data_IF_667316957150
#
_entry.id   IF_667316957150
#
_cell.length_a   1.000
_cell.length_b   1.000
_cell.length_c   1.000
_cell.angle_alpha   90.00
_cell.angle_beta   90.00
_cell.angle_gamma   90.00
#
_symmetry.space_group_name_H-M   'P 1'
#
loop_
_entity.id
_entity.type
_entity.pdbx_description
1 polymer ?
#
# COMPACT_ATOMS: atom_id res chain seq x y z
N UNK A 1 -7.64 -6.54 -17.54
CA UNK A 1 -7.37 -7.58 -18.38
C UNK A 1 -6.45 -6.59 -19.53
N UNK A 2 -7.05 -5.68 -20.33
CA UNK A 2 -6.25 -5.23 -21.44
C UNK A 2 -4.97 -4.19 -20.67
N UNK A 3 -5.08 -3.55 -19.60
CA UNK A 3 -3.72 -2.48 -19.29
C UNK A 3 -2.73 -3.76 -18.86
N UNK A 4 -3.36 -5.03 -18.34
CA UNK A 4 -1.97 -6.20 -17.97
C UNK A 4 -1.18 -6.91 -19.60
N UNK A 5 -1.64 -6.62 -20.63
CA UNK A 5 -0.87 -6.72 -22.12
C UNK A 5 -0.27 -5.78 -22.26
N UNK A 6 -0.49 -4.38 -21.83
CA UNK A 6 0.48 -3.29 -22.43
C UNK A 6 1.28 -2.32 -21.92
N UNK A 7 1.30 -2.50 -20.23
CA UNK A 7 1.36 -1.69 -18.98
C UNK A 7 2.50 -2.73 -18.14
N UNK A 8 3.59 -2.48 -17.48
CA UNK A 8 4.60 -2.36 -16.27
C UNK A 8 3.42 -2.66 -15.47
N UNK A 9 3.62 -3.12 -14.18
CA UNK A 9 2.80 -3.00 -13.04
C UNK A 9 4.08 -3.42 -12.05
N UNK A 10 3.75 -2.20 -10.87
CA UNK A 10 5.09 -1.91 -10.07
C UNK A 10 4.47 -2.41 -8.57
N UNK A 11 4.78 -3.31 -7.75
CA UNK A 11 3.94 -2.86 -6.60
C UNK A 11 4.69 -3.44 -5.21
N UNK A 12 4.63 -2.60 -4.20
CA UNK A 12 5.01 -3.42 -2.76
C UNK A 12 4.49 -4.17 -2.19
N UNK A 13 4.76 -4.89 -1.50
CA UNK A 13 3.97 -5.45 -0.77
C UNK A 13 3.44 -5.56 0.88
N UNK A 14 4.75 -4.29 1.26
CA UNK A 14 4.70 -4.16 2.90
C UNK A 14 3.43 -3.07 3.07
N UNK A 15 2.77 -2.24 2.54
CA UNK A 15 1.41 -1.74 2.78
C UNK A 15 0.00 -2.60 3.12
N UNK A 16 -0.85 -2.39 1.96
CA UNK A 16 -2.01 -2.99 1.62
C UNK A 16 -2.21 -4.62 1.57
N UNK A 17 -0.91 -5.15 1.41
CA UNK A 17 -0.64 -6.91 1.26
C UNK A 17 0.30 -7.55 2.29
N UNK A 18 -0.08 -6.42 3.36
CA UNK A 18 0.74 -6.99 4.92
C UNK A 18 1.33 -7.56 5.05
N UNK A 19 2.32 -7.59 3.82
CA UNK A 19 3.79 -9.08 3.96
C UNK A 19 5.10 -8.21 4.49
N UNK A 20 4.83 -7.06 5.52
CA UNK A 20 6.15 -6.55 5.59
C UNK A 20 6.86 -6.33 4.91
N UNK A 21 8.42 -5.78 5.23
CA UNK A 21 9.29 -4.83 4.41
C UNK A 21 10.01 -6.14 3.27
N UNK A 22 10.71 -5.98 1.97
CA UNK A 22 11.30 -6.78 1.56
C UNK A 22 10.37 -7.82 0.31
N UNK A 23 8.90 -7.39 0.05
CA UNK A 23 8.40 -7.68 -0.81
C UNK A 23 8.00 -6.66 -1.94
N UNK A 24 8.71 -6.72 -2.90
CA UNK A 24 8.33 -5.93 -4.09
C UNK A 24 8.30 -6.88 -5.68
N UNK A 25 7.11 -6.63 -6.17
CA UNK A 25 6.98 -7.51 -7.48
C UNK A 25 6.86 -6.62 -8.77
N UNK A 26 7.06 -7.24 -9.68
CA UNK A 26 6.81 -6.09 -11.12
C UNK A 26 6.13 -7.36 -12.19
N UNK A 27 5.03 -7.05 -12.74
CA UNK A 27 4.48 -7.34 -13.77
C UNK A 27 4.74 -6.67 -15.23
N UNK A 28 5.80 -7.56 -16.13
CA UNK A 28 6.03 -7.17 -17.59
C UNK A 28 5.29 -7.96 -18.46
N UNK A 29 4.71 -6.83 -19.02
CA UNK A 29 3.89 -6.94 -20.74
C UNK A 29 4.63 -8.30 -21.34
N UNK A 30 3.81 -8.77 -21.71
CA UNK A 30 4.46 -9.51 -23.40
C UNK A 30 5.18 -9.15 -24.41
N UNK A 31 5.93 -9.57 -24.96
CA UNK A 31 6.69 -8.47 -25.70
C UNK A 31 7.58 -7.59 -25.51
N UNK A 32 7.40 -7.10 -24.68
CA UNK A 32 8.21 -5.46 -24.15
C UNK A 32 9.45 -5.94 -22.83
N UNK A 33 10.50 -4.98 -23.05
CA UNK A 33 11.69 -5.50 -23.00
C UNK A 33 12.54 -6.34 -23.11
N UNK A 34 12.65 -7.22 -24.07
CA UNK A 34 13.28 -8.49 -24.21
C UNK A 34 14.20 -8.78 -23.78
N UNK A 35 15.22 -7.10 -24.05
CA UNK A 35 16.47 -7.35 -23.71
C UNK A 35 16.51 -5.77 -22.40
N UNK A 36 16.48 -6.20 -21.59
CA UNK A 36 16.63 -5.26 -20.11
C UNK A 36 18.01 -3.96 -20.41
N UNK A 37 17.74 -2.88 -20.12
CA UNK A 37 19.40 -2.29 -20.09
C UNK A 37 19.72 -2.28 -18.38
N UNK A 38 19.25 -2.83 -17.58
CA UNK A 38 19.84 -3.42 -16.72
C UNK A 38 19.82 -5.10 -16.49
N UNK A 39 20.61 -5.21 -16.20
CA UNK A 39 20.76 -6.82 -16.19
C UNK A 39 21.75 -7.77 -15.47
N UNK A 40 21.83 -8.77 -15.10
CA UNK A 40 22.25 -9.47 -14.08
C UNK A 40 22.78 -10.82 -14.40
N UNK A 41 23.65 -11.63 -13.88
CA UNK A 41 23.46 -13.13 -14.34
C UNK A 41 22.56 -14.02 -13.87
N UNK A 42 21.84 -13.68 -13.36
CA UNK A 42 20.22 -14.18 -12.96
C UNK A 42 18.88 -14.21 -14.12
N UNK A 43 18.97 -13.35 -14.93
CA UNK A 43 18.82 -13.15 -16.10
C UNK A 43 18.72 -14.23 -16.93
N UNK A 44 19.39 -15.01 -16.98
CA UNK A 44 19.51 -16.24 -17.73
C UNK A 44 19.81 -16.98 -16.82
N UNK A 45 19.47 -17.51 -15.84
CA UNK A 45 19.80 -18.63 -14.84
C UNK A 45 19.02 -19.75 -15.55
N UNK A 46 18.26 -19.79 -16.23
CA UNK A 46 17.54 -21.40 -17.08
C UNK A 46 18.90 -22.06 -17.84
N UNK A 47 19.67 -21.02 -17.96
CA UNK A 47 20.80 -21.91 -19.59
C UNK A 47 21.96 -21.11 -18.81
N UNK A 48 22.49 -21.37 -17.93
CA UNK A 48 24.02 -21.16 -17.22
C UNK A 48 25.37 -21.47 -18.71
N UNK A 49 24.83 -22.38 -19.56
CA UNK A 49 26.17 -23.21 -20.20
C UNK A 49 26.04 -22.14 -21.59
N UNK A 50 25.66 -20.94 -21.93
CA UNK A 50 25.71 -19.85 -22.81
C UNK A 50 26.84 -19.74 -23.31
N UNK A 51 27.32 -19.66 -24.45
CA UNK A 51 29.10 -19.08 -24.74
C UNK A 51 29.37 -17.59 -24.26
N UNK A 52 30.88 -17.61 -23.39
CA UNK A 52 30.95 -15.86 -22.86
C UNK A 52 30.69 -14.80 -23.92
N UNK A 53 30.28 -13.85 -23.40
CA UNK A 53 29.62 -12.92 -24.23
C UNK A 53 28.35 -12.69 -24.91
N UNK A 54 27.40 -13.72 -24.17
CA UNK A 54 25.90 -14.18 -24.48
C UNK A 54 25.20 -14.01 -23.35
N UNK A 55 23.94 -13.60 -24.09
CA UNK A 55 23.15 -13.52 -22.83
C UNK A 55 21.76 -14.13 -23.01
N UNK A 56 21.19 -14.96 -22.68
CA UNK A 56 20.44 -15.79 -22.62
C UNK A 56 18.69 -15.48 -22.03
N UNK A 57 18.25 -14.47 -22.35
CA UNK A 57 17.26 -13.41 -21.07
C UNK A 57 15.95 -14.64 -21.68
N UNK A 58 15.51 -14.55 -20.08
CA UNK A 58 14.52 -15.50 -19.90
C UNK A 58 13.24 -14.99 -21.11
N UNK A 59 12.10 -15.40 -21.64
CA UNK A 59 11.40 -15.40 -22.53
C UNK A 59 10.01 -14.93 -21.80
N UNK A 60 10.16 -15.17 -20.20
CA UNK A 60 8.81 -14.54 -19.33
C UNK A 60 9.48 -13.46 -18.29
N UNK A 61 8.84 -13.08 -17.49
CA UNK A 61 9.36 -11.50 -16.44
C UNK A 61 10.88 -11.88 -15.83
N UNK A 62 11.08 -13.44 -15.53
CA UNK A 62 12.69 -13.23 -15.01
C UNK A 62 13.39 -12.96 -15.92
N UNK A 63 13.36 -12.45 -17.00
CA UNK A 63 14.43 -11.93 -17.92
C UNK A 63 14.66 -10.18 -17.24
N UNK A 64 14.25 -9.73 -16.19
CA UNK A 64 14.33 -8.63 -15.43
C UNK A 64 15.05 -9.04 -14.39
N UNK A 65 15.00 -10.22 -13.58
CA UNK A 65 16.19 -10.76 -12.48
C UNK A 65 17.57 -10.41 -12.54
N UNK A 66 18.53 -9.22 -11.94
CA UNK A 66 19.85 -9.39 -11.27
C UNK A 66 20.52 -9.97 -11.03
N UNK A 67 19.98 -10.78 -9.76
CA UNK A 67 20.71 -11.40 -8.90
C UNK A 67 19.74 -12.07 -8.22
N UNK A 68 19.99 -13.00 -7.50
CA UNK A 68 19.66 -13.66 -5.67
C UNK A 68 19.12 -12.55 -4.66
N UNK A 69 17.99 -12.93 -4.38
CA UNK A 69 17.24 -12.16 -3.23
C UNK A 69 17.15 -13.31 -2.49
N UNK A 70 16.49 -12.35 -1.03
CA UNK A 70 16.16 -13.18 0.09
C UNK A 70 14.38 -13.44 -0.31
N UNK A 71 13.89 -14.64 -0.69
CA UNK A 71 13.17 -15.02 -0.54
C UNK A 71 11.81 -14.91 0.45
N UNK A 72 12.36 -14.46 1.68
CA UNK A 72 11.30 -14.44 2.81
C UNK A 72 10.08 -13.59 3.46
N UNK A 73 10.24 -12.55 2.03
CA UNK A 73 9.14 -11.93 2.25
C UNK A 73 7.72 -12.37 1.28
N UNK A 74 8.33 -12.93 0.31
CA UNK A 74 7.37 -14.12 -0.58
C UNK A 74 6.53 -15.24 -0.07
N UNK A 75 7.10 -15.89 1.01
CA UNK A 75 6.83 -16.83 2.34
C UNK A 75 5.71 -15.94 2.91
N UNK A 76 6.27 -14.64 3.24
CA UNK A 76 5.00 -13.78 4.42
C UNK A 76 3.50 -13.48 3.53
N UNK A 77 4.32 -13.22 2.11
CA UNK A 77 3.10 -12.70 1.44
C UNK A 77 2.39 -13.90 0.45
N UNK A 78 2.66 -14.72 0.59
CA UNK A 78 1.85 -16.22 0.66
C UNK A 78 0.54 -17.04 1.83
N UNK A 79 1.74 -16.61 3.13
CA UNK A 79 0.88 -16.78 4.34
C UNK A 79 0.01 -15.58 4.32
N UNK A 80 0.18 -14.77 4.22
CA UNK A 80 -1.01 -13.28 4.64
C UNK A 80 -1.75 -13.89 3.23
N UNK A 81 -1.87 -13.96 2.05
CA UNK A 81 -3.12 -14.26 0.75
C UNK A 81 -3.79 -15.57 1.31
N UNK A 82 -3.19 -16.46 1.64
CA UNK A 82 -4.12 -17.75 2.64
C UNK A 82 -4.50 -17.36 3.62
N UNK A 83 -4.48 -16.84 4.33
CA UNK A 83 -4.87 -16.24 5.91
C UNK A 83 -6.49 -15.35 4.99
N UNK A 84 -6.20 -14.43 4.21
CA UNK A 84 -7.02 -13.64 3.84
C UNK A 84 -8.20 -14.53 3.25
N UNK A 85 -7.35 -15.37 1.80
CA UNK A 85 -8.62 -16.58 1.23
C UNK A 85 -9.56 -17.38 1.98
N UNK A 86 -8.53 -18.08 3.36
CA UNK A 86 -9.25 -19.01 4.24
C UNK A 86 -10.37 -18.05 4.92
N UNK A 87 -10.17 -17.16 5.44
CA UNK A 87 -11.35 -16.16 6.15
C UNK A 87 -12.65 -15.35 4.80
N UNK A 88 -12.41 -15.58 3.95
CA UNK A 88 -12.91 -15.01 2.68
C UNK A 88 -12.62 -13.53 2.52
N UNK A 89 -12.11 -13.21 2.93
CA UNK A 89 -11.39 -11.53 2.80
C UNK A 89 -11.28 -10.71 1.45
N UNK A 90 -11.64 -10.87 1.22
CA UNK A 90 -11.70 -10.18 -0.78
C UNK A 90 -11.19 -8.78 -0.46
N UNK A 91 -10.38 -8.23 -1.26
CA UNK A 91 -10.00 -6.85 -1.64
C UNK A 91 -10.99 -5.88 -1.70
N UNK A 92 -12.45 -6.34 -1.93
CA UNK A 92 -13.55 -5.55 -2.53
C UNK A 92 -14.00 -5.37 -1.08
N UNK A 93 -14.42 -6.69 -0.20
CA UNK A 93 -14.80 -6.13 1.17
C UNK A 93 -13.84 -5.70 2.06
N UNK A 94 -12.59 -6.15 1.81
CA UNK A 94 -11.70 -5.11 2.86
C UNK A 94 -11.85 -3.81 2.44
N UNK A 95 -12.14 -3.57 1.46
CA UNK A 95 -12.20 -2.02 0.26
C UNK A 95 -13.53 -0.91 1.39
N UNK A 96 -14.62 -2.04 0.89
CA UNK A 96 -16.05 -1.80 1.88
C UNK A 96 -15.78 -1.23 3.18
N UNK A 97 -15.19 -2.27 3.92
CA UNK A 97 -15.32 -1.86 5.19
C UNK A 97 -14.20 -0.62 5.82
N UNK A 98 -13.03 -0.38 4.86
CA UNK A 98 -12.45 0.37 4.84
C UNK A 98 -13.18 1.92 4.64
N UNK A 99 -13.86 1.96 3.54
CA UNK A 99 -14.81 3.04 3.27
C UNK A 99 -15.84 3.90 4.14
N UNK A 100 -16.69 2.75 4.99
CA UNK A 100 -17.41 2.69 5.90
C UNK A 100 -16.69 3.29 7.55
N UNK A 101 -15.49 2.90 7.83
CA UNK A 101 -15.02 3.69 8.54
C UNK A 101 -14.94 4.98 8.41
N UNK A 102 -13.93 5.57 7.24
CA UNK A 102 -14.06 6.45 7.05
C UNK A 102 -14.80 7.55 6.94
N UNK A 103 -16.29 6.98 6.13
CA UNK A 103 -17.55 7.66 6.21
C UNK A 103 -18.01 8.00 7.61
N UNK A 104 -17.59 7.03 8.42
CA UNK A 104 -18.00 7.36 9.85
C UNK A 104 -17.33 8.55 10.48
N UNK A 105 -15.94 8.18 10.62
CA UNK A 105 -15.06 9.61 10.89
C UNK A 105 -15.38 10.81 10.01
N UNK A 106 -15.81 10.69 9.13
CA UNK A 106 -15.96 12.10 8.53
C UNK A 106 -17.43 12.77 8.80
N UNK A 107 -18.15 11.87 9.24
CA UNK A 107 -19.43 12.19 9.93
C UNK A 107 -19.75 12.82 11.44
N UNK A 108 -18.51 12.01 12.12
CA UNK A 108 -18.46 12.70 13.49
C UNK A 108 -16.92 13.69 13.54
N UNK A 109 -16.39 13.82 13.09
CA UNK A 109 -15.24 15.44 13.10
C UNK A 109 -15.62 16.92 13.11
N UNK A 110 -16.80 16.76 12.84
CA UNK A 110 -17.39 18.21 12.24
C UNK A 110 -17.33 19.45 13.26
N UNK A 111 -17.23 18.81 14.54
CA UNK A 111 -17.09 19.71 15.85
C UNK A 111 -15.42 20.20 16.07
N UNK A 112 -14.72 19.48 15.53
CA UNK A 112 -12.64 19.16 16.17
C UNK A 112 -12.50 19.92 14.94
N UNK A 113 -11.02 20.23 15.19
CA UNK A 113 -10.18 21.15 15.08
C UNK A 113 -9.84 20.43 13.53
N UNK A 114 -9.96 18.82 13.32
CA UNK A 114 -9.40 18.16 11.53
C UNK A 114 -10.66 18.31 11.05
N UNK A 115 -12.21 18.69 11.21
CA UNK A 115 -13.44 19.44 10.48
C UNK A 115 -13.20 20.52 9.92
N UNK A 116 -12.45 21.04 10.61
CA UNK A 116 -12.02 22.70 9.60
C UNK A 116 -10.78 22.61 9.04
N UNK A 117 -9.99 21.57 8.81
CA UNK A 117 -9.41 21.33 7.70
C UNK A 117 -9.46 21.04 6.73
N UNK A 118 -8.57 21.26 5.30
CA UNK A 118 -9.10 20.55 4.02
C UNK A 118 -8.90 19.24 3.50
N UNK A 119 -10.18 18.83 3.14
CA UNK A 119 -9.55 17.22 3.29
C UNK A 119 -9.56 16.99 1.38
N UNK A 120 -8.04 16.51 1.01
CA UNK A 120 -7.45 16.55 -0.11
C UNK A 120 -8.49 15.31 -0.90
N UNK A 121 -8.81 14.38 -0.33
CA UNK A 121 -9.09 12.71 -1.11
C UNK A 121 -10.32 12.94 -0.40
N UNK A 122 -11.67 13.34 -1.08
CA UNK A 122 -13.00 13.65 -0.78
C UNK A 122 -13.57 11.94 -1.19
N UNK A 123 -14.70 11.59 -0.39
CA UNK A 123 -15.15 10.14 -0.72
C UNK A 123 -16.10 10.81 -1.67
N UNK A 124 -15.91 10.37 -3.09
CA UNK A 124 -16.60 10.78 -4.23
C UNK A 124 -17.51 9.38 -5.07
N UNK A 125 -17.35 8.25 -4.17
CA UNK A 125 -18.01 6.87 -4.86
C UNK A 125 -17.08 6.19 -5.52
N UNK A 126 -15.44 7.28 -5.96
CA UNK A 126 -14.59 5.77 -6.38
C UNK A 126 -13.60 5.39 -6.14
N UNK A 127 -12.96 4.26 -6.47
CA UNK A 127 -12.09 4.06 -5.38
C UNK A 127 -11.07 4.81 -5.06
N UNK A 128 -10.72 4.71 -4.13
CA UNK A 128 -10.35 5.22 -2.86
C UNK A 128 -9.11 4.67 -2.29
N UNK A 129 -8.20 5.37 -1.94
CA UNK A 129 -7.44 5.30 -0.93
C UNK A 129 -7.90 4.72 0.82
N UNK A 130 -7.24 3.92 1.28
CA UNK A 130 -7.17 3.54 2.86
C UNK A 130 -7.21 4.49 3.52
N UNK A 131 -6.86 5.74 3.45
CA UNK A 131 -6.23 6.90 4.12
C UNK A 131 -7.06 8.23 3.88
N UNK A 132 -7.50 8.95 4.84
CA UNK A 132 -8.20 10.56 4.80
C UNK A 132 -6.60 11.31 4.79
N UNK A 133 -6.53 12.24 4.12
CA UNK A 133 -5.67 13.39 4.28
C UNK A 133 -6.14 15.15 4.51
N UNK A 134 -5.28 14.97 5.16
CA UNK A 134 -6.29 17.13 5.83
C UNK A 134 -4.84 17.64 5.82
N UNK A 135 -5.10 19.07 4.88
CA UNK A 135 -4.20 20.06 4.93
C UNK A 135 -4.13 20.90 5.78
N UNK A 136 -3.25 21.40 7.24
CA UNK A 136 -3.23 22.16 8.23
C UNK A 136 -2.29 22.70 8.22
N UNK A 137 -2.03 24.20 8.62
CA UNK A 137 -0.60 24.44 9.13
C UNK A 137 -0.51 23.53 10.54
N UNK A 138 -1.37 23.48 11.14
CA UNK A 138 -1.32 22.49 12.18
C UNK A 138 -0.96 20.98 12.58
N UNK A 139 -0.74 20.47 11.27
CA UNK A 139 -0.64 19.26 10.51
C UNK A 139 0.31 18.54 11.55
N UNK A 140 1.35 19.10 11.86
CA UNK A 140 2.81 18.93 12.69
C UNK A 140 2.10 18.67 14.28
N UNK A 141 1.66 19.69 14.90
CA UNK A 141 1.27 19.43 16.06
C UNK A 141 0.32 18.82 16.49
N UNK A 142 -0.76 18.29 15.45
CA UNK A 142 -1.60 17.77 15.95
C UNK A 142 -1.40 15.93 15.82
N UNK A 143 -0.13 15.99 14.51
CA UNK A 143 0.41 14.44 14.65
C UNK A 143 1.42 14.19 16.12
N UNK A 144 1.92 15.11 16.49
CA UNK A 144 2.64 15.10 17.84
C UNK A 144 1.90 14.94 19.01
N UNK A 145 1.00 15.73 18.68
CA UNK A 145 -0.32 15.72 20.20
C UNK A 145 -1.11 14.32 19.96
N UNK A 146 -1.38 13.39 18.99
CA UNK A 146 -2.09 12.17 18.49
C UNK A 146 -0.99 11.23 18.88
N UNK A 147 0.07 11.19 18.86
CA UNK A 147 1.10 10.20 19.07
C UNK A 147 1.62 10.31 20.26
N UNK A 148 1.52 10.75 21.53
CA UNK A 148 1.88 11.20 23.10
C UNK A 148 0.20 10.43 23.92
N UNK A 149 -0.65 10.73 22.87
CA UNK A 149 -1.84 10.00 23.05
C UNK A 149 -1.95 8.40 22.73
N UNK A 150 -1.46 7.68 22.50
CA UNK A 150 -0.94 6.64 21.46
C UNK A 150 -1.81 6.29 19.97
N UNK A 151 -2.33 7.55 19.53
CA UNK A 151 -2.89 8.31 18.44
C UNK A 151 -2.14 7.79 17.38
N UNK A 152 -2.42 7.02 16.76
CA UNK A 152 -0.85 6.44 15.21
C UNK A 152 -1.35 6.88 14.45
N UNK A 153 -0.97 8.01 13.92
CA UNK A 153 -1.02 8.70 12.23
C UNK A 153 0.32 8.54 11.78
N UNK A 154 0.25 9.46 10.24
CA UNK A 154 1.75 10.13 9.55
C UNK A 154 1.06 11.51 9.38
N UNK A 155 1.87 11.86 9.06
CA UNK A 155 2.49 12.91 8.72
C UNK A 155 2.83 13.93 7.39
N UNK A 156 2.89 14.88 6.50
CA UNK A 156 3.91 14.76 5.28
C UNK A 156 3.64 16.61 5.15
N UNK A 157 4.17 16.81 5.55
CA UNK A 157 4.80 18.79 5.27
C UNK A 157 3.73 18.92 6.72
N UNK A 158 2.37 19.71 5.67
CA UNK A 158 1.28 20.55 6.27
C UNK A 158 -0.08 19.39 5.70
N UNK A 159 0.03 18.53 5.85
CA UNK A 159 -0.51 17.26 5.29
C UNK A 159 -0.58 16.04 6.57
N UNK A 160 -1.93 15.75 7.43
CA UNK A 160 -2.28 15.09 8.53
C UNK A 160 -2.92 13.55 7.76
N UNK A 161 -2.36 12.23 7.98
CA UNK A 161 -3.26 11.43 7.35
C UNK A 161 -3.42 10.17 8.12
N UNK A 162 -4.99 9.60 8.10
CA UNK A 162 -5.09 8.92 8.90
C UNK A 162 -5.56 7.86 7.90
N UNK A 163 -5.12 6.64 8.15
CA UNK A 163 -4.92 5.41 7.70
C UNK A 163 -6.41 4.25 8.66
N UNK A 164 -6.97 3.59 7.79
CA UNK A 164 -7.98 2.47 8.18
C UNK A 164 -7.10 1.54 7.72
N UNK A 165 -7.18 -0.06 8.49
CA UNK A 165 -6.86 -1.49 7.87
C UNK A 165 -8.24 -1.94 8.54
N UNK A 166 -8.31 -3.45 7.93
CA UNK A 166 -8.99 -4.33 8.18
C UNK A 166 -9.34 -4.76 9.70
N UNK A 167 -8.50 -4.10 10.36
CA UNK A 167 -8.46 -4.95 11.90
C UNK A 167 -8.82 -3.71 12.73
N UNK A 168 -9.43 -2.47 12.42
CA UNK A 168 -9.75 -1.31 12.97
C UNK A 168 -11.72 -1.36 12.70
N UNK A 169 -12.08 -1.34 13.95
CA UNK A 169 -14.07 -1.04 13.93
C UNK A 169 -14.42 0.48 14.24
N UNK A 170 -15.38 0.31 14.80
CA UNK A 170 -15.80 1.73 15.19
C UNK A 170 -15.70 2.10 16.20
N UNK A 171 -15.32 1.04 17.06
CA UNK A 171 -15.15 1.75 18.77
C UNK A 171 -13.87 2.51 18.17
N UNK A 172 -12.85 2.04 17.26
CA UNK A 172 -11.26 2.58 16.91
C UNK A 172 -11.46 4.21 16.12
N UNK A 173 -12.43 4.26 15.88
CA UNK A 173 -12.98 5.68 15.41
C UNK A 173 -13.66 6.45 16.32
N UNK A 174 -14.35 6.24 17.25
CA UNK A 174 -14.94 6.47 18.39
C UNK A 174 -13.66 7.64 19.23
N UNK A 175 -12.95 6.52 19.70
CA UNK A 175 -11.56 6.54 20.36
C UNK A 175 -10.52 7.90 19.65
N UNK A 176 -10.55 7.66 17.85
CA UNK A 176 -10.09 8.33 17.55
C UNK A 176 -10.78 10.07 17.88
N UNK A 177 -12.05 9.69 17.40
CA UNK A 177 -12.62 11.30 17.38
C UNK A 177 -12.81 12.17 19.01
N UNK A 178 -12.46 11.20 20.00
CA UNK A 178 -12.12 11.66 20.71
C UNK A 178 -10.92 12.49 21.48
N UNK A 179 -9.88 11.79 20.82
CA UNK A 179 -8.23 12.31 20.66
C UNK A 179 -8.69 13.51 19.84
N UNK A 180 -9.44 13.32 18.27
CA UNK A 180 -9.38 15.03 17.92
C UNK A 180 -10.17 15.90 18.41
N UNK A 181 -11.17 15.99 19.21
CA UNK A 181 -12.19 16.63 20.29
C UNK A 181 -10.97 17.48 21.37
N UNK A 182 -9.71 16.87 21.35
CA UNK A 182 -9.01 17.45 22.64
C UNK A 182 -7.59 18.09 21.64
N UNK A 183 -7.59 18.11 20.46
CA UNK A 183 -6.71 18.91 19.92
C UNK A 183 -7.52 20.39 20.15
N UNK A 184 -6.09 21.24 20.08
CA UNK A 184 -6.27 22.49 20.22
C UNK A 184 -6.16 23.08 18.69
#
# INVERSE_FOLDING_TARGET
EAAAATAFYLGGGYKYAMSGEGCAFMHAPPGFGERPPITGWFAEFEDLTLPPGSVGYAKDANRFLGATFDPSALYRFNAVRRMLAENGLTTALISEHVAALQEYLLGEIGGTALGAAELLNPLDGRAHARFLAFRSPEAQRWYAELKTQNGITDVRGDVLRIGFGIYHDEEDVERLVQLLGRLK
#
